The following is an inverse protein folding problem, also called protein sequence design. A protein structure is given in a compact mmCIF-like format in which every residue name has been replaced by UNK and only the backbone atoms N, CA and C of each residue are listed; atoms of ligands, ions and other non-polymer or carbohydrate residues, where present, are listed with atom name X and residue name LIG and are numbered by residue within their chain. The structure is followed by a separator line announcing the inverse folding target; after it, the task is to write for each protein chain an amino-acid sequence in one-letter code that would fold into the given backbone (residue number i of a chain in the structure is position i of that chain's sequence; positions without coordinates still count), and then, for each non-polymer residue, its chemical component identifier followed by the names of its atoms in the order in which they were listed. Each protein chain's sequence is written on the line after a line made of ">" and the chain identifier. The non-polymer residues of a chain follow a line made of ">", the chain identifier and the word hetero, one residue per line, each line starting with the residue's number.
data_IF_112164808481
#
_entry.id   IF_112164808481
#
_cell.length_a   1.000
_cell.length_b   1.000
_cell.length_c   1.000
_cell.angle_alpha   90.00
_cell.angle_beta   90.00
_cell.angle_gamma   90.00
#
_symmetry.space_group_name_H-M   'P 1'
#
loop_
_entity.id
_entity.type
_entity.pdbx_description
1 polymer ?
#
# COMPACT_ATOMS: atom_id res chain seq x y z
N UNK A 1 -11.86 35.84 20.40
CA UNK A 1 -12.23 34.43 20.11
C UNK A 1 -11.58 33.98 18.50
N UNK A 2 -10.35 32.94 18.46
CA UNK A 2 -10.11 32.24 17.31
C UNK A 2 -11.05 31.05 17.09
N UNK A 3 -12.21 30.81 16.23
CA UNK A 3 -12.76 29.69 15.83
C UNK A 3 -12.14 28.78 15.29
N UNK A 4 -11.22 27.40 15.67
CA UNK A 4 -10.18 26.51 15.59
C UNK A 4 -11.66 25.60 14.78
N UNK A 5 -11.30 25.44 13.88
CA UNK A 5 -12.27 25.17 12.44
C UNK A 5 -11.77 23.61 13.11
N UNK A 6 -12.42 22.76 13.52
CA UNK A 6 -11.89 21.35 13.58
C UNK A 6 -12.07 20.54 12.43
N UNK A 7 -11.14 20.52 11.50
CA UNK A 7 -11.14 19.71 10.29
C UNK A 7 -12.11 18.64 10.65
N UNK A 8 -13.02 18.21 9.83
CA UNK A 8 -13.58 16.87 9.77
C UNK A 8 -12.97 15.67 9.58
N UNK A 9 -11.84 15.31 9.80
CA UNK A 9 -10.86 14.54 9.58
C UNK A 9 -12.25 12.83 9.43
N UNK A 10 -12.55 12.98 8.07
CA UNK A 10 -13.57 12.07 7.59
C UNK A 10 -13.02 10.49 7.90
N UNK A 11 -13.60 9.44 8.74
CA UNK A 11 -13.10 8.91 8.80
C UNK A 11 -12.56 7.62 7.86
N UNK A 12 -11.29 7.96 6.99
CA UNK A 12 -10.98 6.89 5.73
C UNK A 12 -11.25 5.73 6.33
N UNK A 13 -12.47 5.58 5.28
CA UNK A 13 -12.88 3.76 5.32
C UNK A 13 -11.08 3.15 5.13
N UNK A 14 -11.60 2.04 5.63
CA UNK A 14 -10.22 0.79 5.53
C UNK A 14 -9.62 0.89 4.58
N UNK A 15 -8.51 1.15 3.57
CA UNK A 15 -8.46 1.00 2.75
C UNK A 15 -7.80 -0.50 2.09
N UNK A 16 -8.57 -1.71 2.14
CA UNK A 16 -8.05 -3.04 1.51
C UNK A 16 -7.54 -3.12 0.78
N UNK A 17 -6.61 -3.98 0.96
CA UNK A 17 -5.63 -4.06 -0.26
C UNK A 17 -6.13 -4.31 -2.21
N UNK A 18 -7.15 -4.70 -2.07
CA UNK A 18 -7.94 -4.30 -3.22
C UNK A 18 -8.35 -3.12 -4.01
N UNK A 19 -9.06 -1.91 -2.91
CA UNK A 19 -9.63 -0.75 -2.93
C UNK A 19 -8.18 -0.10 -3.23
N UNK A 20 -6.90 -0.51 -2.99
CA UNK A 20 -5.74 0.22 -3.25
C UNK A 20 -5.12 0.24 -4.29
N UNK A 21 -5.28 -0.77 -4.79
CA UNK A 21 -4.66 -1.38 -6.08
C UNK A 21 -5.55 -0.86 -6.95
N UNK A 22 -6.83 -0.46 -6.84
CA UNK A 22 -7.90 0.51 -8.31
C UNK A 22 -7.00 1.74 -7.84
N UNK A 23 -6.65 2.36 -6.69
CA UNK A 23 -5.77 3.86 -6.57
C UNK A 23 -4.67 3.72 -6.62
N UNK A 24 -4.26 3.30 -6.93
CA UNK A 24 -2.39 3.15 -7.19
C UNK A 24 -1.60 2.57 -8.43
N UNK A 25 -0.71 3.96 -8.92
CA UNK A 25 -0.25 3.48 -9.88
C UNK A 25 1.41 2.96 -9.81
N UNK A 26 2.17 2.24 -10.46
CA UNK A 26 3.38 1.76 -10.21
C UNK A 26 4.45 3.10 -10.44
N UNK A 27 5.38 3.13 -9.51
CA UNK A 27 5.39 4.37 -9.44
C UNK A 27 5.17 5.31 -8.31
N UNK A 28 3.81 5.20 -7.53
CA UNK A 28 3.17 5.86 -6.65
C UNK A 28 3.99 5.87 -5.30
N UNK A 29 3.91 6.75 -4.53
CA UNK A 29 4.21 6.54 -3.06
C UNK A 29 3.26 6.07 -2.52
N UNK A 30 3.53 5.17 -1.64
CA UNK A 30 2.89 4.17 -1.03
C UNK A 30 3.34 5.00 1.27
N UNK A 31 2.44 4.60 2.20
CA UNK A 31 2.52 5.25 3.35
C UNK A 31 1.93 3.74 3.61
N UNK A 32 3.37 3.07 4.95
CA UNK A 32 2.51 1.66 5.47
C UNK A 32 3.06 2.24 6.59
N UNK A 33 2.26 1.98 7.93
CA UNK A 33 1.97 2.39 8.91
C UNK A 33 3.21 2.00 9.91
N UNK A 34 4.16 0.79 9.93
CA UNK A 34 5.35 0.43 10.38
C UNK A 34 6.65 0.42 9.97
N UNK A 35 6.66 0.40 8.22
CA UNK A 35 7.57 1.16 7.61
C UNK A 35 7.86 2.39 6.76
N UNK A 36 6.90 3.10 7.22
CA UNK A 36 6.82 4.87 6.46
C UNK A 36 6.34 4.54 4.82
N UNK A 37 7.35 5.51 4.29
CA UNK A 37 7.25 5.65 2.81
C UNK A 37 7.79 4.70 1.76
N UNK A 38 7.18 4.56 1.05
CA UNK A 38 8.05 3.42 -0.05
C UNK A 38 7.44 3.76 -1.30
N UNK A 39 7.45 3.08 -2.83
CA UNK A 39 7.43 3.40 -4.01
C UNK A 39 6.49 2.32 -4.27
N UNK A 40 5.51 1.96 -4.92
CA UNK A 40 4.59 0.45 -5.28
C UNK A 40 5.36 0.32 -7.00
N UNK A 41 5.72 -0.55 -7.18
CA UNK A 41 6.23 -0.74 -8.16
C UNK A 41 5.41 -1.76 -8.90
N UNK A 42 4.05 -2.28 -8.62
CA UNK A 42 3.49 -3.23 -9.01
C UNK A 42 3.31 -4.10 -8.55
N UNK A 43 2.25 -5.13 -9.62
CA UNK A 43 2.52 -6.62 -8.87
C UNK A 43 2.52 -7.43 -9.86
N UNK A 44 3.61 -8.75 -8.51
CA UNK A 44 4.51 -9.56 -9.26
C UNK A 44 3.78 -11.21 -8.40
N UNK A 45 3.92 -12.01 -9.44
CA UNK A 45 3.82 -13.78 -9.49
C UNK A 45 5.11 -14.03 -8.51
N UNK A 46 4.63 -14.74 -7.83
CA UNK A 46 6.00 -15.69 -7.59
C UNK A 46 5.15 -17.11 -7.28
N UNK A 47 5.62 -18.03 -7.14
CA UNK A 47 5.79 -19.56 -7.20
C UNK A 47 6.26 -19.77 -5.70
N UNK A 48 5.49 -20.37 -4.95
CA UNK A 48 6.30 -20.48 -3.59
C UNK A 48 5.13 -21.85 -3.10
N UNK A 49 6.22 -22.89 -3.28
CA UNK A 49 6.09 -24.29 -2.52
C UNK A 49 5.23 -25.18 -3.45
N UNK A 50 5.34 -24.26 -4.74
CA UNK A 50 4.31 -25.28 -6.40
C UNK A 50 2.98 -24.41 -6.45
N UNK A 51 2.63 -23.45 -5.55
CA UNK A 51 1.17 -22.65 -5.33
C UNK A 51 1.68 -21.28 -6.09
N UNK A 52 1.10 -20.82 -7.40
CA UNK A 52 1.35 -19.31 -7.82
C UNK A 52 0.00 -18.25 -7.06
N UNK A 53 0.92 -17.49 -7.03
CA UNK A 53 0.44 -16.26 -6.11
C UNK A 53 0.84 -14.92 -6.31
N UNK A 54 -0.10 -13.84 -6.51
CA UNK A 54 0.37 -12.55 -6.34
C UNK A 54 0.49 -11.69 -5.53
N UNK A 55 1.81 -10.39 -5.67
CA UNK A 55 1.64 -10.22 -4.45
C UNK A 55 2.27 -8.29 -4.99
N UNK A 56 1.82 -7.45 -4.15
CA UNK A 56 2.42 -6.18 -4.58
C UNK A 56 3.59 -6.03 -3.60
N UNK A 57 4.05 -5.44 -4.89
CA UNK A 57 5.61 -5.05 -4.16
C UNK A 57 5.55 -3.55 -4.15
N UNK A 58 6.64 -3.19 -2.88
CA UNK A 58 6.75 -2.16 -2.44
C UNK A 58 8.29 -1.99 -2.31
N UNK A 59 9.09 -0.80 -2.55
CA UNK A 59 10.42 -0.16 -2.59
C UNK A 59 10.33 0.62 -1.49
N UNK A 60 11.27 -0.05 -0.03
CA UNK A 60 11.27 1.49 0.99
C UNK A 60 12.68 2.05 0.52
N UNK A 61 12.95 3.18 1.40
CA UNK A 61 14.83 3.70 1.11
C UNK A 61 15.20 2.62 1.21
N UNK A 62 16.25 2.89 0.35
CA UNK A 62 17.56 1.63 0.36
C UNK A 62 17.52 0.46 -0.91
N UNK A 63 17.05 -0.37 0.60
CA UNK A 63 16.45 -1.76 -0.88
C UNK A 63 16.22 -2.67 -0.16
N UNK A 64 15.19 -2.44 0.61
CA UNK A 64 14.35 -3.20 1.17
C UNK A 64 12.68 -3.05 0.38
N UNK A 65 12.44 -4.14 0.48
CA UNK A 65 11.17 -4.43 -0.12
C UNK A 65 10.26 -5.52 -0.01
N UNK A 66 9.12 -5.03 0.43
CA UNK A 66 7.97 -5.49 1.21
C UNK A 66 6.83 -6.32 -0.07
N UNK A 67 6.83 -7.71 -0.36
CA UNK A 67 5.64 -8.38 -0.49
C UNK A 67 4.53 -8.76 -0.03
N UNK A 68 3.49 -7.73 -0.26
CA UNK A 68 2.18 -7.98 0.43
C UNK A 68 1.23 -8.89 -0.05
N UNK A 69 0.68 -10.07 0.45
CA UNK A 69 -0.12 -10.89 -0.40
C UNK A 69 -1.58 -10.06 -1.11
N UNK A 70 -1.82 -10.55 -2.79
CA UNK A 70 -2.88 -10.11 -3.04
C UNK A 70 -4.45 -10.76 -2.14
N UNK A 71 -4.72 -10.44 -1.43
CA UNK A 71 -6.07 -11.26 -0.79
C UNK A 71 -7.16 -10.72 -1.82
N UNK A 72 -8.22 -11.98 -2.30
CA UNK A 72 -9.23 -11.68 -2.94
C UNK A 72 -10.35 -11.38 -2.45
#
# INVERSE_FOLDING_TARGET
>A
MVGQKRRNIQRRKPVTPASFLAEVNPGDYVVHQEHGIGRFEGLVKMNLTGVEREYLLIHYAGTDKLYIRRTS
#
